data_IF_133698054907
#
_entry.id   IF_133698054907
#
_cell.length_a   1.000
_cell.length_b   1.000
_cell.length_c   1.000
_cell.angle_alpha   90.00
_cell.angle_beta   90.00
_cell.angle_gamma   90.00
#
_symmetry.space_group_name_H-M   'P 1'
#
loop_
_entity.id
_entity.type
_entity.pdbx_description
1 polymer ?
#
# COMPACT_ATOMS: atom_id res chain seq x y z
N UNK A 1 3.75 1.14 -3.31
CA UNK A 1 5.21 1.00 -3.78
C UNK A 1 6.03 0.01 -3.07
N UNK A 2 6.23 0.08 -1.59
CA UNK A 2 6.74 -0.76 -1.05
C UNK A 2 5.65 -2.19 -0.61
N UNK A 3 4.72 -2.46 -1.29
CA UNK A 3 4.14 -3.64 -1.20
C UNK A 3 3.91 -4.49 -2.80
N UNK A 4 4.30 -3.68 -3.84
CA UNK A 4 4.21 -3.95 -5.13
C UNK A 4 6.38 -4.48 -4.97
N UNK A 5 6.93 -3.97 -4.21
CA UNK A 5 8.36 -4.64 -4.00
C UNK A 5 8.04 -6.09 -3.24
N UNK A 6 7.39 -6.03 -2.29
CA UNK A 6 7.07 -7.85 -1.91
C UNK A 6 6.40 -8.68 -2.34
N UNK A 7 5.73 -8.01 -3.71
CA UNK A 7 5.22 -9.28 -4.51
C UNK A 7 5.71 -9.45 -5.90
N UNK A 8 6.73 -8.42 -5.89
CA UNK A 8 7.81 -9.04 -6.99
C UNK A 8 8.88 -9.72 -6.91
N UNK A 9 8.96 -9.37 -5.30
CA UNK A 9 10.47 -10.53 -4.61
C UNK A 9 9.84 -11.92 -4.46
N UNK A 10 8.29 -12.04 -3.91
CA UNK A 10 7.95 -13.07 -4.14
C UNK A 10 7.55 -14.06 -5.26
N UNK A 11 7.55 -13.65 -6.45
CA UNK A 11 6.93 -14.33 -7.71
C UNK A 11 8.34 -14.43 -8.11
N UNK A 12 9.32 -14.07 -8.20
CA UNK A 12 10.93 -14.22 -8.96
C UNK A 12 11.98 -14.56 -7.84
N UNK A 13 11.99 -16.15 -7.10
CA UNK A 13 12.62 -16.27 -5.80
C UNK A 13 14.06 -16.87 -6.91
N UNK A 14 14.60 -16.37 -7.80
CA UNK A 14 15.26 -17.18 -8.72
C UNK A 14 16.52 -16.24 -8.91
N UNK A 15 16.06 -14.77 -8.84
CA UNK A 15 17.13 -13.46 -9.22
C UNK A 15 17.80 -13.38 -7.50
N UNK A 16 16.98 -13.26 -6.85
CA UNK A 16 18.24 -13.14 -5.40
C UNK A 16 18.08 -13.75 -4.20
N UNK A 17 19.73 -14.36 -3.97
CA UNK A 17 19.28 -15.78 -3.22
C UNK A 17 19.34 -14.91 -1.97
N UNK A 18 18.58 -14.46 -1.38
CA UNK A 18 18.05 -13.40 -0.22
C UNK A 18 16.65 -13.63 0.34
N UNK A 19 16.77 -14.76 1.43
CA UNK A 19 16.22 -15.60 2.38
C UNK A 19 15.86 -13.81 3.68
N UNK A 20 16.83 -13.05 3.25
CA UNK A 20 16.84 -12.12 4.76
C UNK A 20 16.07 -10.49 3.88
N UNK A 21 16.10 -10.72 2.78
CA UNK A 21 14.74 -9.87 1.97
C UNK A 21 13.78 -9.74 2.16
N UNK A 22 13.03 -11.11 2.20
CA UNK A 22 11.86 -11.70 2.40
C UNK A 22 11.34 -11.48 3.65
N UNK A 23 12.16 -11.74 4.62
CA UNK A 23 11.67 -11.79 6.18
C UNK A 23 11.26 -9.60 6.63
N UNK A 24 12.60 -9.44 5.63
CA UNK A 24 12.27 -7.45 6.24
C UNK A 24 11.28 -7.03 5.42
N UNK A 25 10.94 -7.81 4.35
CA UNK A 25 9.83 -6.90 3.62
C UNK A 25 8.73 -7.33 4.10
N UNK A 26 8.22 -8.23 4.61
CA UNK A 26 7.08 -8.84 5.28
C UNK A 26 6.63 -8.00 6.98
N UNK A 27 7.99 -8.49 7.54
CA UNK A 27 8.04 -7.35 8.52
C UNK A 27 7.83 -5.65 8.65
N UNK A 28 8.14 -5.26 7.16
CA UNK A 28 7.83 -3.71 7.46
C UNK A 28 6.44 -3.54 7.17
N UNK A 29 6.06 -4.29 6.33
CA UNK A 29 4.55 -3.99 5.86
C UNK A 29 3.45 -4.59 6.93
N UNK A 30 3.75 -5.30 7.85
CA UNK A 30 2.89 -5.61 9.21
C UNK A 30 3.22 -4.62 9.81
N UNK A 31 4.46 -3.91 10.54
CA UNK A 31 4.47 -2.77 11.22
C UNK A 31 3.46 -1.65 10.32
N UNK A 32 3.18 -1.34 9.31
CA UNK A 32 2.82 -0.41 9.01
C UNK A 32 1.05 -0.36 8.71
N UNK A 33 0.49 -1.70 8.69
CA UNK A 33 -0.69 -2.09 9.20
C UNK A 33 -1.10 -1.19 10.32
N UNK A 34 -0.33 -2.38 11.36
CA UNK A 34 -0.38 -1.84 12.48
C UNK A 34 -0.31 -0.23 13.26
N UNK A 35 0.89 0.33 12.25
CA UNK A 35 0.80 1.48 12.63
C UNK A 35 -0.86 2.74 12.04
N UNK A 36 -1.01 2.16 10.86
CA UNK A 36 -2.34 3.10 10.65
C UNK A 36 -3.52 2.54 11.19
N UNK A 37 -3.63 1.07 11.70
CA UNK A 37 -5.00 0.88 12.36
C UNK A 37 -5.08 1.39 13.87
N UNK A 38 -2.94 1.59 14.08
CA UNK A 38 -3.51 2.80 15.43
C UNK A 38 -3.83 4.38 15.34
N UNK A 39 -2.96 4.76 14.21
CA UNK A 39 -4.05 6.14 13.81
C UNK A 39 -4.78 6.21 13.68
N UNK A 40 -5.77 5.38 13.12
CA UNK A 40 -7.27 5.36 12.91
C UNK A 40 -7.97 5.22 14.49
N UNK A 41 -7.47 4.89 15.72
CA UNK A 41 -7.38 4.65 16.76
C UNK A 41 -7.36 5.87 17.36
N UNK A 42 -6.34 6.29 17.21
CA UNK A 42 -6.32 8.07 17.64
C UNK A 42 -6.94 9.31 17.22
N UNK A 43 -7.47 9.16 15.57
CA UNK A 43 -8.37 9.93 15.17
C UNK A 43 -9.35 10.42 16.00
N UNK A 44 -9.20 11.90 16.90
CA UNK A 44 -10.69 12.46 17.30
C UNK A 44 -11.56 12.17 16.62
N UNK A 45 -12.71 11.23 17.23
CA UNK A 45 -14.42 11.31 16.49
C UNK A 45 -14.78 12.49 16.44
N UNK A 46 -15.21 13.22 15.37
CA UNK A 46 -16.22 14.19 15.44
C UNK A 46 -17.34 14.21 16.56
N UNK A 47 -17.84 15.25 17.31
CA UNK A 47 -18.61 15.57 18.11
C UNK A 47 -19.84 15.93 17.60
N UNK A 48 -20.43 15.26 16.24
CA UNK A 48 -21.60 15.31 15.93
C UNK A 48 -22.38 13.77 16.45
N UNK A 49 -23.86 14.22 16.81
CA UNK A 49 -24.54 12.79 17.34
C UNK A 49 -24.63 11.96 16.20
N UNK A 50 -24.08 11.28 15.69
CA UNK A 50 -24.40 10.43 14.69
C UNK A 50 -24.98 9.04 14.99
N UNK A 51 -26.04 8.85 15.06
CA UNK A 51 -27.03 7.49 15.37
C UNK A 51 -26.56 6.16 15.58
N UNK A 52 -25.69 5.79 14.71
CA UNK A 52 -24.73 4.46 14.10
C UNK A 52 -23.08 4.72 14.54
N UNK A 53 -22.76 4.44 15.68
CA UNK A 53 -21.30 4.09 15.95
C UNK A 53 -20.94 2.79 15.66
N UNK A 54 -20.29 2.32 14.20
CA UNK A 54 -19.34 1.47 14.52
C UNK A 54 -18.49 0.87 15.19
N UNK A 55 -18.53 -0.07 15.83
CA UNK A 55 -17.47 -0.70 16.85
C UNK A 55 -16.20 -1.05 15.94
N UNK A 56 -16.03 -1.38 14.37
CA UNK A 56 -15.44 -2.24 14.34
C UNK A 56 -14.49 -1.48 13.18
N UNK A 57 -14.39 -0.16 13.58
CA UNK A 57 -13.84 1.01 12.54
C UNK A 57 -12.16 0.60 12.46
N UNK A 58 -11.09 0.06 13.29
CA UNK A 58 -10.09 -0.50 12.96
C UNK A 58 -9.84 -1.84 12.37
N UNK A 59 -10.56 -2.76 12.05
CA UNK A 59 -10.87 -4.24 11.80
C UNK A 59 -11.11 -4.15 10.41
N UNK A 60 -12.07 -3.00 9.71
CA UNK A 60 -12.19 -3.00 8.33
C UNK A 60 -11.45 -2.67 7.56
N UNK A 61 -10.36 -1.64 8.19
CA UNK A 61 -9.38 -1.47 7.16
C UNK A 61 -8.38 -2.36 7.37
N UNK A 62 -8.05 -3.25 8.17
CA UNK A 62 -6.93 -4.44 8.02
C UNK A 62 -7.47 -5.64 6.98
N UNK A 63 -8.83 -5.78 7.47
CA UNK A 63 -9.39 -6.65 6.00
C UNK A 63 -9.14 -6.50 4.83
N UNK A 64 -9.92 -5.20 4.68
CA UNK A 64 -9.65 -4.41 3.40
C UNK A 64 -8.26 -4.12 2.56
N UNK A 65 -7.24 -4.06 3.13
CA UNK A 65 -5.61 -4.24 2.68
C UNK A 65 -5.09 -5.50 2.66
N UNK A 66 -5.64 -6.79 3.48
CA UNK A 66 -5.94 -7.63 3.14
C UNK A 66 -5.80 -8.21 2.20
N UNK A 67 -7.58 -8.22 1.49
CA UNK A 67 -7.90 -8.56 0.52
C UNK A 67 -7.12 -8.05 -1.12
N UNK A 68 -7.39 -6.51 -0.58
CA UNK A 68 -6.51 -6.21 -1.70
C UNK A 68 -4.99 -6.06 -1.82
N UNK A 69 -4.12 -6.66 -1.04
CA UNK A 69 -2.73 -7.46 -1.27
C UNK A 69 -2.87 -9.29 -1.80
N UNK A 70 -4.26 -9.68 -1.49
CA UNK A 70 -4.32 -10.71 -1.66
C UNK A 70 -4.60 -10.73 -3.69
N UNK A 71 -5.98 -9.75 -4.03
CA UNK A 71 -6.05 -10.23 -5.59
C UNK A 71 -5.09 -9.19 -6.20
N UNK A 72 -4.11 -8.49 -5.20
CA UNK A 72 -2.60 -8.56 -6.61
C UNK A 72 -1.80 -8.90 -6.16
N UNK A 73 -1.21 -9.85 -5.53
CA UNK A 73 -0.79 -11.30 -5.52
C UNK A 73 -1.67 -12.22 -6.91
N UNK A 74 -2.52 -12.39 -7.02
CA UNK A 74 -3.07 -12.86 -7.85
C UNK A 74 -3.16 -12.60 -9.59
N UNK A 75 -2.09 -11.40 -9.46
CA UNK A 75 -2.27 -10.81 -11.00
C UNK A 75 -1.37 -11.04 -11.45
N UNK A 76 -1.23 -11.57 -12.74
CA UNK A 76 -0.41 -11.56 -14.57
C UNK A 76 0.92 -10.12 -13.75
N UNK A 77 2.46 -10.52 -14.08
CA UNK A 77 2.89 -10.10 -14.12
C UNK A 77 3.14 -8.54 -15.51
N UNK A 78 2.41 -9.23 -16.11
CA UNK A 78 2.38 -8.01 -17.21
C UNK A 78 1.36 -6.55 -16.58
N UNK A 79 0.60 -6.77 -15.96
CA UNK A 79 -0.64 -6.07 -15.84
C UNK A 79 0.08 -4.75 -14.88
N UNK A 80 0.87 -5.83 -13.46
CA UNK A 80 2.28 -4.87 -12.84
C UNK A 80 2.77 -3.98 -13.65
N UNK A 81 3.42 -4.19 -14.50
CA UNK A 81 4.10 -3.47 -15.32
C UNK A 81 3.57 -2.51 -15.92
N UNK A 82 2.79 -2.66 -16.33
CA UNK A 82 1.82 -1.55 -17.03
C UNK A 82 1.44 -0.67 -15.87
N UNK A 83 0.63 -0.87 -14.65
CA UNK A 83 0.31 -0.43 -13.79
C UNK A 83 2.02 0.38 -13.27
N UNK A 84 2.80 0.14 -12.94
CA UNK A 84 4.00 0.73 -12.82
C UNK A 84 4.42 1.79 -13.50
N UNK A 85 4.42 1.24 -14.70
CA UNK A 85 4.74 2.44 -16.09
C UNK A 85 3.40 3.61 -15.79
N UNK A 86 2.37 3.28 -16.07
CA UNK A 86 1.44 4.88 -15.53
C UNK A 86 1.94 5.62 -14.49
N UNK A 87 1.98 4.90 -13.13
CA UNK A 87 2.50 5.84 -12.02
C UNK A 87 4.04 6.49 -12.60
N UNK A 88 4.60 5.92 -12.94
CA UNK A 88 5.57 6.66 -13.44
C UNK A 88 5.34 7.66 -14.24
N UNK A 89 4.81 7.21 -15.10
CA UNK A 89 4.10 8.90 -16.00
C UNK A 89 3.66 9.76 -15.50
N UNK A 90 2.45 9.61 -14.67
CA UNK A 90 1.90 10.32 -13.86
C UNK A 90 2.78 11.32 -12.73
N UNK A 91 3.82 10.53 -12.33
CA UNK A 91 4.65 10.99 -11.14
C UNK A 91 5.15 12.57 -11.96
N UNK A 92 6.04 11.45 -13.19
CA UNK A 92 6.76 12.67 -14.17
C UNK A 92 6.02 14.18 -14.72
N UNK A 93 4.50 14.12 -15.11
CA UNK A 93 3.92 14.63 -15.47
C UNK A 93 3.51 15.87 -14.34
N UNK A 94 3.33 15.17 -12.94
CA UNK A 94 2.82 16.23 -12.13
C UNK A 94 4.54 17.72 -11.41
N UNK A 95 5.53 16.36 -12.08
CA UNK A 95 6.77 16.98 -11.50
C UNK A 95 6.83 18.38 -12.70
N UNK A 96 7.00 17.61 -13.84
CA UNK A 96 7.06 18.68 -14.98
C UNK A 96 6.00 20.21 -14.51
N UNK A 97 4.31 19.90 -14.64
CA UNK A 97 3.61 20.89 -14.15
C UNK A 97 4.07 21.66 -13.18
N UNK A 98 4.43 21.19 -11.79
CA UNK A 98 5.06 21.85 -10.38
C UNK A 98 6.55 22.66 -10.81
N UNK A 99 7.65 22.40 -11.98
CA UNK A 99 8.63 22.98 -12.45
C UNK A 99 7.56 24.17 -13.30
N UNK A 100 6.92 24.15 -14.29
CA UNK A 100 6.00 25.19 -14.87
C UNK A 100 5.72 26.06 -14.79
N UNK A 101 5.07 25.55 -13.31
CA UNK A 101 4.13 26.49 -12.28
C UNK A 101 4.96 27.27 -11.32
N UNK A 102 6.31 27.27 -11.46
CA UNK A 102 7.75 28.11 -10.65
C UNK A 102 8.01 29.01 -11.12
N UNK A 103 7.97 28.51 -12.58
CA UNK A 103 8.06 30.06 -13.49
C UNK A 103 7.52 30.88 -13.94
#
# INVERSE_FOLDING_TARGET
MMTCIFCVIFKNPQLFGTHRAYYTSCSFTAVLMILMALIIFRQPQSKEKISFKVPLVPFIPCLSIMFNLYMMMQLSLFTWIGFLGWIVIGKFTWVLLNILLRF
#
